data_IF_590474822503
#
_entry.id   IF_590474822503
#
_cell.length_a   1.000
_cell.length_b   1.000
_cell.length_c   1.000
_cell.angle_alpha   90.00
_cell.angle_beta   90.00
_cell.angle_gamma   90.00
#
_symmetry.space_group_name_H-M   'P 1'
#
loop_
_entity.id
_entity.type
_entity.pdbx_description
1 polymer ?
#
# COMPACT_ATOMS: atom_id res chain seq x y z
N UNK A 1 -20.53 14.86 -18.53
CA UNK A 1 -19.92 14.70 -16.81
C UNK A 1 -20.26 13.90 -16.43
N UNK A 2 -19.57 13.37 -15.64
CA UNK A 2 -19.75 12.46 -14.56
C UNK A 2 -19.95 13.16 -13.20
N UNK A 3 -20.93 12.94 -12.75
CA UNK A 3 -21.35 13.74 -11.75
C UNK A 3 -20.47 12.74 -10.46
N UNK A 4 -19.27 13.85 -9.70
CA UNK A 4 -18.90 13.03 -8.89
C UNK A 4 -20.03 12.60 -7.85
N UNK A 5 -20.18 11.33 -7.79
CA UNK A 5 -21.06 10.81 -6.55
C UNK A 5 -20.20 11.23 -4.98
N UNK A 6 -20.61 12.10 -3.95
CA UNK A 6 -20.24 12.42 -2.87
C UNK A 6 -19.80 11.98 -1.90
N UNK A 7 -18.59 10.87 -1.80
CA UNK A 7 -17.88 9.81 -1.13
C UNK A 7 -18.74 10.84 0.44
N UNK A 8 -19.32 9.75 1.10
CA UNK A 8 -19.17 10.26 2.40
C UNK A 8 -18.48 9.20 2.93
N UNK A 9 -17.24 10.21 4.14
CA UNK A 9 -15.90 9.65 4.15
C UNK A 9 -16.50 8.40 5.64
N UNK A 10 -16.04 7.53 5.42
CA UNK A 10 -16.19 6.42 6.77
C UNK A 10 -14.72 6.43 7.46
N UNK A 11 -15.40 7.04 8.86
CA UNK A 11 -14.31 7.46 10.05
C UNK A 11 -14.63 5.84 10.67
N UNK A 12 -13.69 4.94 10.45
CA UNK A 12 -14.04 3.71 11.73
C UNK A 12 -13.66 3.85 12.68
N UNK A 13 -14.15 2.93 13.53
CA UNK A 13 -13.85 3.01 15.35
C UNK A 13 -12.06 2.62 15.49
N UNK A 14 -11.91 1.99 14.93
CA UNK A 14 -10.53 1.76 15.25
C UNK A 14 -9.17 2.27 13.52
N UNK A 15 -8.22 2.53 13.42
CA UNK A 15 -7.93 2.53 12.39
C UNK A 15 -6.89 1.56 12.48
N UNK A 16 -6.37 0.45 11.77
CA UNK A 16 -5.78 -0.30 11.57
C UNK A 16 -4.13 0.16 11.15
N UNK A 17 -2.85 0.34 11.68
CA UNK A 17 -1.68 0.47 11.14
C UNK A 17 -0.97 -0.61 10.68
N UNK A 18 0.32 -0.80 9.93
CA UNK A 18 0.90 -1.52 9.94
C UNK A 18 2.52 -0.37 9.73
N UNK A 19 3.16 -0.53 10.45
CA UNK A 19 4.81 0.02 11.25
C UNK A 19 5.87 -0.86 10.71
N UNK A 20 6.53 -0.42 9.89
CA UNK A 20 7.86 -0.91 9.36
C UNK A 20 8.88 -0.17 9.42
N UNK A 21 9.68 -0.42 9.95
CA UNK A 21 11.43 0.06 10.08
C UNK A 21 12.12 0.19 9.00
N UNK A 22 11.99 0.62 8.28
CA UNK A 22 13.28 0.90 6.75
C UNK A 22 14.45 0.75 6.65
N UNK A 23 14.68 1.15 7.80
CA UNK A 23 16.27 1.07 7.79
C UNK A 23 16.85 -0.39 7.91
N UNK A 24 16.09 -1.56 9.23
CA UNK A 24 15.51 -3.11 8.96
C UNK A 24 16.18 -3.74 7.45
N UNK A 25 15.44 -2.87 6.54
CA UNK A 25 15.04 -3.47 5.19
C UNK A 25 16.01 -3.44 4.52
N UNK A 26 17.02 -5.32 4.60
CA UNK A 26 17.67 -5.67 3.75
C UNK A 26 17.40 -6.01 1.87
N UNK A 27 16.18 -5.51 1.82
CA UNK A 27 15.31 -5.85 0.33
C UNK A 27 15.22 -7.51 -0.15
N UNK A 28 15.40 -8.65 0.93
CA UNK A 28 15.61 -10.24 0.54
C UNK A 28 13.71 -10.36 0.08
N UNK A 29 12.67 -9.75 0.02
CA UNK A 29 11.73 -10.30 -0.38
C UNK A 29 11.06 -11.20 -0.19
N UNK A 30 11.16 -11.20 1.24
CA UNK A 30 10.45 -12.82 1.99
C UNK A 30 9.61 -11.76 2.16
N UNK A 31 9.00 -10.95 2.58
CA UNK A 31 7.75 -10.20 2.73
C UNK A 31 6.87 -10.29 1.42
N UNK A 32 7.10 -10.15 -0.02
CA UNK A 32 6.70 -10.28 -1.63
C UNK A 32 6.03 -11.66 -1.49
N UNK A 33 7.05 -12.48 -1.30
CA UNK A 33 6.55 -13.86 -1.46
C UNK A 33 5.89 -14.77 0.00
N UNK A 34 5.67 -14.33 1.00
CA UNK A 34 4.79 -14.47 2.22
C UNK A 34 3.42 -14.03 1.81
N UNK A 35 3.00 -12.45 1.03
CA UNK A 35 1.88 -12.01 1.13
C UNK A 35 1.77 -13.13 -0.26
N UNK A 36 2.30 -13.44 -1.29
CA UNK A 36 1.70 -14.08 -2.00
C UNK A 36 0.90 -15.43 -2.01
N UNK A 37 2.21 -16.12 -1.03
CA UNK A 37 1.66 -16.77 -0.81
C UNK A 37 0.09 -17.63 -0.28
N UNK A 38 0.11 -16.12 0.92
CA UNK A 38 -0.75 -16.19 2.04
C UNK A 38 -2.50 -15.75 0.96
N UNK A 39 -1.77 -14.81 0.19
CA UNK A 39 -2.97 -14.69 -0.91
C UNK A 39 -3.58 -15.75 -1.93
N UNK A 40 -2.47 -16.79 -2.11
CA UNK A 40 -2.98 -17.30 -3.41
C UNK A 40 -2.66 -16.38 -4.99
N UNK A 41 -1.93 -15.74 -4.93
CA UNK A 41 -1.84 -14.64 -5.74
C UNK A 41 -1.07 -15.35 -7.04
N UNK A 42 -1.51 -15.56 -8.61
CA UNK A 42 -1.29 -16.17 -9.85
C UNK A 42 0.26 -14.76 -10.07
N UNK A 43 0.75 -15.78 -11.20
CA UNK A 43 1.79 -14.90 -11.46
C UNK A 43 1.11 -13.59 -12.35
N UNK A 44 2.33 -12.57 -11.48
CA UNK A 44 1.90 -11.22 -12.36
C UNK A 44 2.03 -10.11 -11.16
N UNK A 45 0.67 -10.57 -10.67
CA UNK A 45 -0.53 -9.74 -9.34
C UNK A 45 0.95 -9.18 -8.11
N UNK A 46 1.47 -8.47 -7.59
CA UNK A 46 1.82 -7.92 -6.38
C UNK A 46 1.52 -7.37 -5.23
N UNK A 47 0.73 -7.66 -4.47
CA UNK A 47 -0.39 -6.83 -3.49
C UNK A 47 1.09 -5.97 -2.79
N UNK A 48 2.56 -6.63 -2.36
CA UNK A 48 3.42 -6.41 -1.37
C UNK A 48 4.81 -6.42 -2.63
N UNK A 49 5.69 -5.05 -2.59
CA UNK A 49 6.49 -5.01 -3.36
C UNK A 49 8.39 -4.27 -2.61
N UNK A 50 9.03 -4.94 -2.81
CA UNK A 50 10.70 -4.24 -2.53
C UNK A 50 10.88 -3.45 -3.73
N UNK A 51 10.84 -2.04 -3.79
CA UNK A 51 11.65 -1.42 -4.32
C UNK A 51 12.64 -0.46 -4.25
N UNK A 52 13.81 -0.17 -5.12
CA UNK A 52 14.95 0.80 -4.94
C UNK A 52 15.06 1.47 -5.44
N UNK A 53 14.98 2.54 -4.47
CA UNK A 53 15.42 3.84 -4.72
C UNK A 53 16.76 4.23 -4.52
N UNK A 54 17.35 4.64 -5.42
CA UNK A 54 18.93 4.79 -6.35
C UNK A 54 18.94 6.55 -6.44
N UNK A 55 19.78 7.16 -6.19
CA UNK A 55 20.48 8.66 -6.77
C UNK A 55 21.34 9.21 -6.06
N UNK A 56 21.55 10.20 -6.37
CA UNK A 56 22.93 11.06 -6.07
C UNK A 56 23.97 11.36 -7.05
N UNK A 57 25.47 11.76 -6.62
CA UNK A 57 26.31 11.63 -7.65
C UNK A 57 27.36 12.08 -6.88
N UNK A 58 28.61 10.70 -7.74
CA UNK A 58 29.39 10.80 -6.70
C UNK A 58 30.72 11.99 -6.49
N UNK A 59 30.67 12.34 -5.08
CA UNK A 59 30.67 10.91 -4.34
C UNK A 59 29.71 10.91 -3.49
N UNK A 60 28.50 11.45 -3.35
CA UNK A 60 27.57 11.45 -2.79
C UNK A 60 26.63 10.44 -3.36
N UNK A 61 26.46 9.29 -3.20
CA UNK A 61 26.01 8.96 -3.89
C UNK A 61 24.90 7.37 -3.19
N UNK A 62 23.50 7.35 -3.26
CA UNK A 62 22.83 6.58 -2.30
C UNK A 62 21.45 5.81 -2.87
N UNK A 63 21.46 4.62 -1.96
CA UNK A 63 20.47 3.54 -2.42
C UNK A 63 19.67 2.98 -0.85
N UNK A 64 18.05 3.10 -0.94
CA UNK A 64 18.09 2.66 -0.10
C UNK A 64 16.59 1.39 -0.41
N UNK A 65 16.07 0.53 0.14
CA UNK A 65 14.99 -0.50 -0.25
C UNK A 65 13.83 0.09 0.34
N UNK A 66 12.66 0.30 -0.27
CA UNK A 66 11.14 0.83 0.51
C UNK A 66 9.97 -0.56 0.20
N UNK A 67 9.78 -1.12 0.82
CA UNK A 67 8.82 -2.31 0.94
C UNK A 67 7.19 -1.08 0.94
N UNK A 68 6.52 -1.65 -0.11
CA UNK A 68 5.49 -0.53 -0.66
C UNK A 68 4.54 -2.07 -0.73
N UNK A 69 3.24 -1.43 0.11
CA UNK A 69 2.00 -2.16 -0.25
C UNK A 69 1.01 -1.14 -0.06
N UNK A 70 -0.27 -1.64 -0.23
CA UNK A 70 -1.35 -0.91 0.51
C UNK A 70 -1.52 -0.30 1.65
N UNK A 71 -1.87 0.82 1.64
CA UNK A 71 -1.34 1.38 3.47
C UNK A 71 -2.58 1.63 4.24
N UNK A 72 -3.53 1.47 3.56
CA UNK A 72 -5.00 1.25 4.37
C UNK A 72 -5.39 2.50 5.12
N UNK A 73 -5.34 3.90 4.07
CA UNK A 73 -4.97 4.76 4.17
C UNK A 73 -6.58 5.27 5.30
N UNK A 74 -6.25 6.55 6.14
CA UNK A 74 -7.33 7.05 7.09
C UNK A 74 -8.07 7.61 5.92
N UNK A 75 -7.71 8.27 4.89
CA UNK A 75 -8.44 9.07 3.79
C UNK A 75 -8.07 8.33 2.44
N UNK A 76 -8.99 7.86 2.33
CA UNK A 76 -8.20 6.66 0.74
C UNK A 76 -8.51 7.20 -0.47
N UNK A 77 -7.48 7.77 -1.28
CA UNK A 77 -8.19 8.58 -2.78
C UNK A 77 -8.77 7.35 -3.84
N UNK A 78 -8.74 6.22 -3.36
CA UNK A 78 -9.33 5.03 -4.40
C UNK A 78 -10.67 4.97 -3.99
N UNK A 79 -11.21 5.06 -2.96
CA UNK A 79 -12.56 4.84 -3.08
C UNK A 79 -13.35 6.20 -3.58
N UNK A 80 -13.64 7.02 -3.24
CA UNK A 80 -14.10 7.85 -4.26
C UNK A 80 -14.13 7.94 -5.31
N UNK A 81 -13.22 7.09 -6.19
CA UNK A 81 -12.83 7.15 -7.44
C UNK A 81 -13.59 5.70 -7.82
N UNK A 82 -14.01 5.21 -7.28
CA UNK A 82 -14.57 3.57 -7.39
C UNK A 82 -15.77 4.40 -8.42
N UNK A 83 -16.12 3.57 -9.51
CA UNK A 83 -17.51 3.87 -10.29
C UNK A 83 -18.54 2.99 -9.66
N UNK A 84 -18.50 1.84 -9.35
CA UNK A 84 -19.17 0.69 -9.32
C UNK A 84 -19.01 0.23 -7.46
N UNK A 85 -18.40 0.67 -6.80
CA UNK A 85 -18.34 0.64 -5.15
C UNK A 85 -17.95 -0.44 -4.84
N UNK A 86 -17.26 -0.95 -5.68
CA UNK A 86 -16.80 -2.52 -5.05
C UNK A 86 -15.41 -2.32 -4.27
N UNK A 87 -14.75 -0.76 -4.54
CA UNK A 87 -14.15 -0.16 -3.09
C UNK A 87 -14.77 0.04 -1.83
N UNK A 88 -14.85 -0.20 -0.41
CA UNK A 88 -14.94 0.11 0.41
C UNK A 88 -14.69 0.27 1.63
N UNK A 89 -14.75 0.92 2.69
CA UNK A 89 -13.53 1.49 4.11
C UNK A 89 -14.82 0.64 5.18
N UNK A 90 -14.07 -0.74 6.07
CA UNK A 90 -14.74 -1.09 7.43
C UNK A 90 -14.77 -0.02 8.36
N UNK A 91 -16.18 0.01 8.78
CA UNK A 91 -16.49 0.76 10.14
C UNK A 91 -15.30 0.41 11.54
N UNK A 92 -15.30 -0.92 11.38
CA UNK A 92 -15.23 -1.66 12.74
C UNK A 92 -13.49 -1.03 12.79
N UNK A 93 -12.68 -0.92 11.65
CA UNK A 93 -11.14 -1.22 11.87
C UNK A 93 -10.34 -0.58 10.36
N UNK A 94 -10.89 -0.46 9.38
CA UNK A 94 -10.34 0.12 8.29
C UNK A 94 -10.34 -0.85 7.14
#
# INVERSE_FOLDING_TARGET
KHKREVYEPVVPDMQMGFIHNNVDCIGCRACEIACKDKNGLPAGPRFRRVMYIEGGKFPDVYAYKVNMSCNHCAEPACLPTCPTGAIFKRKKDG
#
